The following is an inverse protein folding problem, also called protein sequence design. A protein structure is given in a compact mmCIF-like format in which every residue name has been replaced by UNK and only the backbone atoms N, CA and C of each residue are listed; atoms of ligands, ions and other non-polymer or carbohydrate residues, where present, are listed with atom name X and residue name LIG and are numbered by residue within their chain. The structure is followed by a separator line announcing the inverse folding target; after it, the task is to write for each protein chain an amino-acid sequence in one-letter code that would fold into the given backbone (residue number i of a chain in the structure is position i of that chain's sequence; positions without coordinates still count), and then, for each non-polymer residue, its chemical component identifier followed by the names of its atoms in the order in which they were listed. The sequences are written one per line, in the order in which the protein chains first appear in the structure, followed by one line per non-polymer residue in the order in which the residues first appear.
data_IF_003282990152
#
_entry.id   IF_003282990152
#
_cell.length_a   1.000
_cell.length_b   1.000
_cell.length_c   1.000
_cell.angle_alpha   90.00
_cell.angle_beta   90.00
_cell.angle_gamma   90.00
#
_symmetry.space_group_name_H-M   'P 1'
#
loop_
_entity.id
_entity.type
_entity.pdbx_description
1 polymer ?
#
# COMPACT_ATOMS: atom_id res chain seq x y z
N UNK A 1 -16.12 23.35 13.74
CA UNK A 1 -16.68 24.12 12.78
C UNK A 1 -16.02 25.88 12.92
N UNK A 2 -16.15 26.18 14.33
CA UNK A 2 -15.70 27.84 13.82
C UNK A 2 -14.39 28.07 13.57
N UNK A 3 -13.64 26.96 14.35
CA UNK A 3 -12.07 27.46 13.65
C UNK A 3 -11.81 27.71 12.24
N UNK A 4 -12.52 26.60 11.44
CA UNK A 4 -12.48 26.38 9.93
C UNK A 4 -13.12 27.60 9.09
N UNK A 5 -14.42 28.14 9.87
CA UNK A 5 -14.96 29.43 9.25
C UNK A 5 -13.78 31.09 9.27
N UNK A 6 -12.89 30.38 10.43
CA UNK A 6 -12.10 31.82 11.04
C UNK A 6 -10.59 31.79 10.21
N UNK A 7 -10.28 30.28 9.54
CA UNK A 7 -8.91 30.13 8.85
C UNK A 7 -9.34 30.71 7.53
N UNK A 8 -10.50 30.63 6.70
CA UNK A 8 -11.14 30.77 5.76
C UNK A 8 -11.38 32.06 5.50
N UNK A 9 -11.89 32.80 6.76
CA UNK A 9 -11.44 34.09 6.44
C UNK A 9 -10.52 34.85 6.80
N UNK A 10 -9.58 34.27 7.21
CA UNK A 10 -8.49 35.16 7.37
C UNK A 10 -7.56 35.10 5.89
N UNK A 11 -7.50 33.98 5.27
CA UNK A 11 -6.98 33.56 4.19
C UNK A 11 -7.59 34.33 3.01
N UNK A 12 -9.25 34.57 2.50
CA UNK A 12 -9.61 35.40 1.81
C UNK A 12 -9.20 36.83 2.07
N UNK A 13 -8.81 37.25 3.30
CA UNK A 13 -7.58 38.64 3.26
C UNK A 13 -6.82 38.86 2.10
N UNK A 14 -6.22 37.59 2.16
CA UNK A 14 -4.57 37.32 1.34
C UNK A 14 -4.84 37.13 0.18
N UNK A 15 -5.52 35.93 0.03
CA UNK A 15 -6.11 34.91 -1.37
C UNK A 15 -7.45 35.25 -1.64
N UNK A 16 -7.75 35.00 -3.29
CA UNK A 16 -9.10 34.99 -4.10
C UNK A 16 -9.40 33.67 -3.35
N UNK A 17 -10.29 32.94 -3.10
CA UNK A 17 -10.40 31.91 -2.26
C UNK A 17 -12.00 31.37 -3.05
N UNK A 18 -12.27 30.08 -2.88
CA UNK A 18 -13.37 30.09 -3.49
C UNK A 18 -14.12 28.36 -2.76
N UNK A 19 -14.91 28.51 -1.67
CA UNK A 19 -15.00 27.44 -0.42
C UNK A 19 -15.77 26.75 -1.43
N UNK A 20 -15.63 25.31 -1.58
CA UNK A 20 -16.24 24.41 -2.26
C UNK A 20 -17.39 23.47 -1.09
N UNK A 21 -18.02 24.10 -0.25
CA UNK A 21 -18.15 23.53 1.04
C UNK A 21 -17.28 21.96 1.45
N UNK A 22 -17.87 21.08 1.61
CA UNK A 22 -17.39 19.82 2.33
C UNK A 22 -16.61 19.05 1.60
N UNK A 23 -15.76 18.17 1.59
CA UNK A 23 -14.85 17.70 1.05
C UNK A 23 -15.18 16.49 0.58
N UNK A 24 -15.43 16.33 -0.95
CA UNK A 24 -16.16 15.33 -1.34
C UNK A 24 -14.87 14.38 -2.57
N UNK A 25 -14.07 15.38 -2.94
CA UNK A 25 -13.26 15.06 -4.04
C UNK A 25 -11.57 15.70 -3.18
N UNK A 26 -10.49 15.25 -3.31
CA UNK A 26 -9.34 15.42 -3.24
C UNK A 26 -7.94 15.01 -4.45
N UNK A 27 -7.62 15.19 -4.86
CA UNK A 27 -6.76 14.61 -6.01
C UNK A 27 -7.35 13.37 -6.90
N UNK A 28 -8.34 13.19 -6.89
CA UNK A 28 -9.13 12.24 -7.80
C UNK A 28 -9.26 11.03 -6.92
N UNK A 29 -9.01 11.11 -5.55
CA UNK A 29 -9.91 10.33 -4.25
C UNK A 29 -11.31 11.22 -4.15
N UNK A 30 -12.27 10.36 -4.01
CA UNK A 30 -13.62 10.43 -3.58
C UNK A 30 -14.12 10.38 -2.30
N UNK A 31 -14.00 11.53 -1.59
CA UNK A 31 -14.63 11.37 0.05
C UNK A 31 -16.16 11.20 0.40
N UNK A 32 -16.33 10.19 1.20
CA UNK A 32 -18.02 10.33 1.18
C UNK A 32 -17.69 10.38 3.17
N UNK A 33 -18.05 11.63 3.75
CA UNK A 33 -18.76 11.86 5.04
C UNK A 33 -19.30 11.47 5.42
N UNK A 34 -20.00 11.12 6.47
CA UNK A 34 -21.30 10.81 6.94
C UNK A 34 -20.87 11.36 8.28
N UNK A 35 -21.38 11.92 9.28
CA UNK A 35 -21.18 12.80 10.24
C UNK A 35 -21.81 11.53 11.53
N UNK A 36 -20.36 11.15 12.49
CA UNK A 36 -20.67 10.06 13.33
C UNK A 36 -20.72 8.93 12.55
N UNK A 37 -20.99 8.52 11.90
CA UNK A 37 -21.05 7.26 11.33
C UNK A 37 -19.74 6.53 10.15
N UNK A 38 -19.64 7.14 9.46
CA UNK A 38 -17.92 6.50 8.59
C UNK A 38 -17.67 7.56 7.51
N UNK A 39 -16.18 7.35 7.25
CA UNK A 39 -15.71 8.00 6.05
C UNK A 39 -15.34 7.23 5.63
N UNK A 40 -15.50 7.33 3.76
CA UNK A 40 -14.70 6.24 2.76
C UNK A 40 -14.28 7.43 2.03
N UNK A 41 -13.06 6.79 1.21
CA UNK A 41 -12.10 7.33 0.19
C UNK A 41 -12.23 6.25 -0.49
N UNK A 42 -12.57 6.67 -1.84
CA UNK A 42 -12.64 5.32 -3.30
C UNK A 42 -11.81 6.25 -4.08
N UNK A 43 -11.67 5.70 -5.23
CA UNK A 43 -10.82 6.05 -6.47
C UNK A 43 -12.15 5.73 -7.80
N UNK A 44 -12.82 5.75 -7.71
CA UNK A 44 -14.17 5.00 -8.62
C UNK A 44 -13.95 5.90 -9.96
N UNK A 45 -14.05 7.17 -10.03
CA UNK A 45 -14.03 7.98 -11.26
C UNK A 45 -12.58 7.86 -11.93
N UNK A 46 -11.65 7.83 -11.17
CA UNK A 46 -10.26 8.04 -11.38
C UNK A 46 -9.97 6.26 -12.06
N UNK A 47 -10.38 5.55 -11.30
CA UNK A 47 -10.09 4.25 -12.25
C UNK A 47 -11.04 3.82 -13.55
N UNK A 48 -12.03 4.62 -13.75
CA UNK A 48 -13.03 4.49 -14.91
C UNK A 48 -12.12 5.68 -15.80
N UNK A 49 -11.54 6.74 -15.99
CA UNK A 49 -10.48 7.71 -16.70
C UNK A 49 -9.58 6.76 -16.99
N UNK A 50 -8.80 5.72 -16.04
CA UNK A 50 -7.53 4.84 -16.35
C UNK A 50 -8.03 3.75 -16.93
N UNK A 51 -8.85 3.20 -17.46
CA UNK A 51 -10.13 2.19 -18.08
C UNK A 51 -9.52 2.37 -19.31
N UNK A 52 -10.71 3.89 -19.60
CA UNK A 52 -10.81 4.29 -20.82
C UNK A 52 -9.23 5.24 -21.21
N UNK A 53 -8.37 5.22 -20.71
CA UNK A 53 -7.25 5.98 -21.28
C UNK A 53 -6.40 4.40 -21.92
N UNK A 54 -6.69 3.70 -21.34
CA UNK A 54 -5.92 2.66 -21.42
C UNK A 54 -6.72 1.65 -22.51
N UNK A 55 -7.46 1.75 -22.78
CA UNK A 55 -8.46 0.88 -24.24
C UNK A 55 -9.30 -0.38 -23.44
N UNK A 56 -9.32 0.08 -22.02
CA UNK A 56 -10.04 -1.36 -21.46
C UNK A 56 -11.36 -0.80 -20.55
N UNK A 57 -12.34 0.06 -21.34
CA UNK A 57 -13.54 0.34 -20.49
C UNK A 57 -14.62 -0.81 -20.53
N UNK A 58 -14.28 -1.43 -22.06
CA UNK A 58 -15.34 -2.90 -21.81
C UNK A 58 -14.50 -4.03 -21.39
N UNK A 59 -13.21 -4.15 -20.87
CA UNK A 59 -12.84 -5.53 -20.61
C UNK A 59 -13.42 -6.23 -19.89
N UNK A 60 -13.26 -7.80 -20.17
CA UNK A 60 -14.02 -8.42 -19.07
C UNK A 60 -13.52 -8.73 -17.86
N UNK A 61 -14.32 -8.56 -16.71
CA UNK A 61 -13.49 -8.46 -14.91
C UNK A 61 -12.72 -9.10 -15.14
N UNK A 62 -11.99 -9.57 -14.02
CA UNK A 62 -11.30 -10.46 -13.30
C UNK A 62 -11.04 -10.81 -11.91
N UNK A 63 -11.88 -11.77 -11.26
CA UNK A 63 -11.40 -12.01 -9.92
C UNK A 63 -10.01 -11.76 -8.99
N UNK A 64 -9.25 -11.66 -9.55
CA UNK A 64 -7.55 -11.49 -8.93
C UNK A 64 -7.37 -10.52 -9.59
N UNK A 65 -6.19 -9.76 -9.01
CA UNK A 65 -5.47 -8.40 -9.77
C UNK A 65 -4.26 -9.73 -9.80
N UNK A 66 -3.49 -10.35 -9.39
CA UNK A 66 -2.56 -11.25 -9.85
C UNK A 66 -2.88 -12.96 -9.87
N UNK A 67 -2.33 -12.71 -11.29
CA UNK A 67 -2.25 -14.62 -11.41
C UNK A 67 -1.51 -15.92 -10.48
N UNK A 68 -2.18 -17.10 -10.17
CA UNK A 68 -1.57 -17.84 -8.83
C UNK A 68 -0.42 -18.54 -10.30
N UNK A 69 0.87 -18.96 -9.51
CA UNK A 69 1.60 -19.98 -10.85
C UNK A 69 2.76 -19.15 -11.21
N UNK A 70 3.48 -19.61 -12.45
CA UNK A 70 5.16 -18.66 -12.18
C UNK A 70 4.74 -17.29 -13.24
N UNK A 71 5.77 -16.54 -12.45
CA UNK A 71 5.38 -15.10 -13.13
C UNK A 71 6.51 -15.22 -14.30
N UNK A 72 6.79 -14.87 -15.28
CA UNK A 72 7.71 -14.59 -16.19
C UNK A 72 9.08 -14.01 -15.43
N UNK A 73 10.44 -14.13 -16.11
CA UNK A 73 11.12 -13.82 -15.21
C UNK A 73 11.89 -11.89 -16.39
N UNK A 74 12.58 -11.48 -15.65
CA UNK A 74 12.69 -10.09 -16.48
C UNK A 74 13.44 -10.38 -18.06
N UNK A 75 12.96 -9.49 -19.07
CA UNK A 75 13.03 -9.45 -20.27
C UNK A 75 14.88 -9.94 -20.14
N UNK A 76 15.31 -10.65 -21.05
CA UNK A 76 17.05 -10.66 -21.76
C UNK A 76 16.97 -9.94 -22.78
N UNK A 77 17.23 -8.40 -23.17
CA UNK A 77 17.48 -8.14 -24.22
C UNK A 77 18.52 -8.81 -25.44
N UNK A 78 19.37 -9.94 -24.92
CA UNK A 78 20.11 -10.68 -25.81
C UNK A 78 19.17 -11.62 -26.57
N UNK A 79 18.25 -12.19 -25.71
CA UNK A 79 17.24 -13.37 -26.23
C UNK A 79 16.04 -13.07 -26.71
N UNK A 80 15.47 -11.48 -26.53
CA UNK A 80 13.91 -11.43 -26.75
C UNK A 80 14.06 -10.04 -26.95
N UNK A 81 12.95 -9.73 -27.13
CA UNK A 81 12.56 -7.82 -27.47
C UNK A 81 12.06 -7.33 -26.25
N UNK A 82 12.68 -6.22 -25.43
CA UNK A 82 12.06 -5.68 -24.72
C UNK A 82 11.55 -4.63 -24.32
N UNK A 83 10.74 -3.73 -23.51
CA UNK A 83 10.06 -2.87 -23.51
C UNK A 83 9.11 -2.66 -24.55
N UNK A 84 8.71 -3.94 -25.18
CA UNK A 84 7.34 -4.16 -25.98
C UNK A 84 6.00 -4.04 -25.50
N UNK A 85 5.58 -2.47 -26.00
CA UNK A 85 4.36 -2.13 -25.94
C UNK A 85 3.75 -3.34 -26.80
N UNK A 86 2.56 -4.10 -26.28
CA UNK A 86 1.41 -4.63 -27.05
C UNK A 86 1.01 -3.49 -28.26
N UNK A 87 0.34 -2.97 -27.39
CA UNK A 87 -0.48 -1.52 -27.85
C UNK A 87 0.40 -0.07 -28.36
N UNK A 88 0.86 -0.05 -29.36
CA UNK A 88 1.79 1.03 -29.56
C UNK A 88 0.98 2.54 -28.92
N UNK A 89 -0.04 3.21 -28.36
CA UNK A 89 -0.65 3.81 -27.60
C UNK A 89 -1.10 3.66 -26.63
N UNK A 90 -0.31 1.97 -25.49
CA UNK A 90 -0.61 1.86 -24.42
C UNK A 90 0.71 1.80 -24.14
N UNK A 91 1.29 2.85 -22.91
CA UNK A 91 2.67 2.28 -22.25
C UNK A 91 2.56 1.96 -21.42
N UNK A 92 3.14 0.95 -20.89
CA UNK A 92 3.49 -0.31 -20.03
C UNK A 92 3.76 0.90 -18.58
N UNK A 93 4.65 1.58 -18.67
CA UNK A 93 5.10 2.47 -17.48
C UNK A 93 3.76 3.77 -16.99
N UNK A 94 2.67 3.92 -18.10
CA UNK A 94 2.09 4.64 -17.91
C UNK A 94 1.09 3.85 -16.63
N UNK A 95 0.74 2.64 -17.78
CA UNK A 95 -0.10 2.10 -16.63
C UNK A 95 0.57 1.63 -15.25
N UNK A 96 1.51 0.98 -15.10
CA UNK A 96 2.33 1.21 -13.49
C UNK A 96 2.03 2.55 -13.19
N UNK A 97 2.47 3.08 -13.28
CA UNK A 97 2.48 5.06 -12.96
C UNK A 97 0.88 5.26 -12.25
N UNK A 98 0.08 4.78 -13.10
CA UNK A 98 -1.39 4.90 -13.01
C UNK A 98 -1.84 4.01 -11.71
N UNK A 99 -1.43 2.89 -11.70
CA UNK A 99 -1.63 1.62 -10.79
C UNK A 99 -1.30 1.94 -9.68
N UNK A 100 -0.26 2.85 -9.24
CA UNK A 100 0.74 2.76 -8.49
C UNK A 100 -0.04 3.86 -7.47
N UNK A 101 -0.44 4.84 -8.08
CA UNK A 101 -0.96 6.08 -7.36
C UNK A 101 -2.42 5.49 -6.81
N UNK A 102 -3.13 4.36 -7.28
CA UNK A 102 -4.21 3.80 -6.88
C UNK A 102 -4.27 2.76 -5.77
N UNK A 103 -2.87 2.10 -4.81
CA UNK A 103 -1.97 1.68 -4.34
C UNK A 103 -1.92 2.78 -3.43
N UNK A 104 -0.58 4.23 -3.71
CA UNK A 104 -0.91 4.75 -2.64
C UNK A 104 -2.22 5.57 -1.84
N UNK A 105 -3.21 5.31 -2.31
CA UNK A 105 -4.39 6.17 -1.64
C UNK A 105 -5.66 4.93 -1.51
N UNK A 106 -5.94 4.21 -2.47
CA UNK A 106 -7.12 3.81 -1.37
C UNK A 106 -7.38 1.97 -2.17
N UNK A 107 -6.35 1.51 -2.80
CA UNK A 107 -6.49 -0.05 -3.24
C UNK A 107 -4.94 -0.85 -2.72
N UNK A 108 -4.78 -0.70 -1.07
CA UNK A 108 -4.38 -2.36 -1.20
C UNK A 108 -4.39 -3.23 -1.48
N UNK A 109 -5.21 -3.92 -2.05
CA UNK A 109 -5.89 -5.15 -2.33
C UNK A 109 -4.97 -5.48 -3.61
N UNK A 110 -4.41 -4.40 -4.39
CA UNK A 110 -3.75 -4.62 -5.48
C UNK A 110 -1.92 -4.87 -5.00
N UNK A 111 -1.66 -4.16 -4.22
CA UNK A 111 -0.51 -3.70 -4.15
C UNK A 111 0.92 -4.48 -3.88
N UNK A 112 0.54 -6.04 -3.99
CA UNK A 112 1.41 -7.10 -4.12
C UNK A 112 1.58 -6.86 -6.13
N UNK A 113 0.30 -6.76 -6.76
CA UNK A 113 0.61 -7.06 -7.86
C UNK A 113 1.51 -5.61 -8.23
N UNK A 114 0.89 -4.72 -8.23
CA UNK A 114 1.13 -3.32 -8.66
C UNK A 114 3.06 -3.63 -8.13
N UNK A 115 3.27 -3.73 -7.39
CA UNK A 115 5.05 -3.74 -6.88
C UNK A 115 5.35 -5.53 -7.83
N UNK A 116 5.43 -6.41 -8.16
CA UNK A 116 5.17 -7.16 -9.25
C UNK A 116 5.51 -6.12 -10.70
N UNK A 117 4.61 -5.63 -11.03
CA UNK A 117 5.19 -5.23 -12.28
C UNK A 117 5.73 -3.84 -12.00
N UNK A 118 6.34 -3.43 -11.21
CA UNK A 118 7.26 -2.50 -11.54
C UNK A 118 8.77 -2.77 -11.05
N UNK A 119 9.11 -4.27 -10.93
CA UNK A 119 10.19 -4.74 -11.47
C UNK A 119 10.96 -4.68 -12.81
N UNK A 120 9.78 -4.87 -13.75
CA UNK A 120 9.95 -4.90 -15.12
C UNK A 120 9.95 -3.20 -16.40
N UNK A 121 10.17 -2.44 -15.40
CA UNK A 121 9.30 -0.95 -15.57
C UNK A 121 11.01 -0.50 -16.78
N UNK A 122 12.01 -1.72 -17.01
CA UNK A 122 12.96 -1.22 -18.53
C UNK A 122 12.92 -2.70 -19.01
N UNK A 123 12.97 -3.99 -18.50
CA UNK A 123 12.85 -5.37 -19.16
C UNK A 123 11.42 -5.49 -19.74
N UNK A 124 10.14 -5.14 -19.53
CA UNK A 124 8.84 -5.64 -19.85
C UNK A 124 8.81 -6.16 -21.06
N UNK A 125 7.96 -7.70 -21.31
CA UNK A 125 8.03 -8.22 -22.57
C UNK A 125 6.74 -8.16 -22.58
N UNK A 126 5.90 -8.78 -24.06
CA UNK A 126 4.31 -8.97 -24.08
C UNK A 126 3.91 -9.63 -22.63
N UNK A 127 4.46 -10.93 -21.99
CA UNK A 127 3.66 -11.56 -21.32
C UNK A 127 3.70 -10.21 -19.97
N UNK A 128 4.61 -9.66 -19.61
CA UNK A 128 4.56 -8.28 -18.56
C UNK A 128 3.50 -7.34 -19.27
N UNK A 129 3.19 -7.08 -20.23
CA UNK A 129 2.03 -6.48 -20.50
C UNK A 129 0.38 -7.24 -20.47
N UNK A 130 0.86 -8.21 -20.40
CA UNK A 130 -0.74 -8.95 -20.42
C UNK A 130 -1.20 -8.90 -18.52
N UNK A 131 -0.10 -9.09 -17.94
CA UNK A 131 -0.07 -8.73 -16.07
C UNK A 131 -0.74 -7.48 -16.16
N UNK A 132 0.01 -6.27 -16.27
CA UNK A 132 -0.50 -5.24 -16.10
C UNK A 132 -1.85 -5.23 -16.90
N UNK A 133 -2.39 -5.64 -18.07
CA UNK A 133 -3.80 -5.10 -18.03
C UNK A 133 -4.77 -6.68 -17.29
N UNK A 134 -4.30 -7.43 -16.80
CA UNK A 134 -4.88 -8.45 -15.96
C UNK A 134 -5.16 -7.68 -14.67
N UNK A 135 -4.51 -6.54 -14.01
CA UNK A 135 -4.83 -5.57 -12.77
C UNK A 135 -6.27 -4.29 -13.38
N UNK A 136 -5.55 -4.19 -14.45
CA UNK A 136 -7.18 -3.53 -14.95
C UNK A 136 -8.18 -3.92 -15.21
N UNK A 137 -8.37 -5.68 -15.66
CA UNK A 137 -9.58 -6.11 -15.75
C UNK A 137 -10.32 -6.44 -14.17
N UNK A 138 -9.00 -6.48 -13.34
CA UNK A 138 -9.37 -6.57 -11.67
C UNK A 138 -10.32 -5.81 -11.11
N UNK A 139 -9.39 -4.00 -11.61
CA UNK A 139 -10.34 -2.28 -10.74
C UNK A 139 -11.28 -2.66 -11.81
N UNK A 140 -11.74 -2.94 -13.19
CA UNK A 140 -13.14 -3.15 -13.68
C UNK A 140 -14.18 -3.99 -13.01
N UNK A 141 -14.00 -4.89 -12.10
CA UNK A 141 -14.85 -5.72 -11.47
C UNK A 141 -14.79 -4.94 -10.12
N UNK A 142 -13.92 -4.08 -9.65
CA UNK A 142 -13.75 -3.82 -8.01
C UNK A 142 -13.62 -1.83 -8.31
N UNK A 143 -14.56 -1.67 -8.99
CA UNK A 143 -14.29 0.12 -8.97
C UNK A 143 -14.73 0.67 -8.02
N UNK A 144 -16.28 -0.34 -7.17
CA UNK A 144 -16.94 0.67 -6.16
C UNK A 144 -15.80 -0.17 -5.31
N UNK A 145 -15.19 -0.42 -4.99
CA UNK A 145 -13.94 -0.92 -3.66
C UNK A 145 -13.33 0.56 -3.45
N UNK A 146 -13.29 0.49 -2.29
CA UNK A 146 -12.66 1.51 -1.14
C UNK A 146 -12.59 1.56 0.48
N UNK A 147 -11.49 2.19 0.52
CA UNK A 147 -11.34 2.30 2.36
C UNK A 147 -12.24 2.58 2.92
N UNK A 148 -13.43 2.16 4.02
CA UNK A 148 -14.22 2.64 4.67
C UNK A 148 -14.28 2.29 6.38
N UNK A 149 -13.82 3.92 7.06
CA UNK A 149 -13.43 3.81 8.69
C UNK A 149 -14.91 4.28 9.00
N UNK A 150 -15.25 3.27 10.04
CA UNK A 150 -16.38 3.09 10.50
C UNK A 150 -16.27 3.84 11.78
N UNK A 151 -17.14 4.63 12.77
CA UNK A 151 -16.77 4.97 13.93
C UNK A 151 -17.22 3.92 14.75
N UNK A 152 -15.87 3.73 15.42
CA UNK A 152 -15.70 2.85 16.75
C UNK A 152 -16.71 2.33 17.40
N UNK A 153 -16.82 1.49 18.11
CA UNK A 153 -17.62 1.14 18.68
C UNK A 153 -17.18 1.39 20.45
N UNK A 154 -15.72 1.50 20.46
CA UNK A 154 -15.52 1.80 21.68
C UNK A 154 -14.40 3.39 21.84
N UNK A 155 -14.38 3.81 22.83
CA UNK A 155 -13.82 5.32 22.75
C UNK A 155 -12.06 4.76 23.16
N UNK A 156 -11.50 5.78 22.59
CA UNK A 156 -9.59 5.93 22.20
C UNK A 156 -9.23 5.41 21.01
N UNK A 157 -7.81 5.67 20.97
CA UNK A 157 -6.96 5.63 19.80
C UNK A 157 -6.86 3.82 20.02
N UNK A 158 -6.95 2.94 19.20
CA UNK A 158 -6.86 1.66 18.91
C UNK A 158 -6.01 1.31 17.41
N UNK A 159 -4.68 1.70 17.74
CA UNK A 159 -3.58 0.94 16.66
C UNK A 159 -3.15 -0.52 16.78
N UNK A 160 -3.53 -1.16 15.50
CA UNK A 160 -3.26 -2.45 15.46
C UNK A 160 -2.42 -2.67 14.27
N UNK A 161 -1.23 -3.64 13.71
CA UNK A 161 -0.59 -3.66 12.76
C UNK A 161 -0.31 -4.88 12.73
N UNK A 162 -0.14 -5.29 11.69
CA UNK A 162 0.17 -6.98 10.87
C UNK A 162 1.65 -6.91 10.17
N UNK A 163 2.46 -7.82 10.41
CA UNK A 163 3.16 -7.86 9.07
C UNK A 163 3.35 -9.16 8.74
N UNK A 164 4.22 -9.62 7.73
CA UNK A 164 4.38 -10.68 7.26
C UNK A 164 5.16 -10.74 6.04
N UNK A 165 5.88 -11.71 6.21
CA UNK A 165 6.83 -11.64 5.09
C UNK A 165 7.08 -13.19 4.20
N UNK A 166 6.67 -12.56 3.08
CA UNK A 166 7.04 -14.37 1.57
C UNK A 166 8.72 -14.54 1.38
N UNK A 167 9.15 -15.51 1.89
CA UNK A 167 10.61 -15.59 2.07
C UNK A 167 10.81 -16.29 0.69
N UNK A 168 11.71 -15.89 -0.17
CA UNK A 168 12.65 -16.31 -1.25
C UNK A 168 11.79 -16.62 -2.70
N UNK A 169 10.63 -15.84 -2.38
CA UNK A 169 9.60 -16.01 -3.53
C UNK A 169 9.93 -14.98 -5.11
N UNK A 170 10.78 -14.30 -4.93
CA UNK A 170 11.44 -13.55 -6.18
C UNK A 170 11.91 -14.41 -6.96
N UNK A 171 11.85 -14.95 -7.57
CA UNK A 171 12.82 -15.91 -8.51
C UNK A 171 14.33 -15.51 -8.77
N UNK A 172 14.31 -14.40 -9.22
CA UNK A 172 14.86 -13.57 -9.69
C UNK A 172 16.35 -13.43 -8.69
N UNK A 173 16.20 -12.93 -7.76
CA UNK A 173 17.19 -12.55 -6.37
C UNK A 173 17.45 -12.77 -5.38
N UNK A 174 15.92 -13.85 -5.17
CA UNK A 174 15.94 -14.84 -4.03
C UNK A 174 15.13 -13.97 -2.75
N UNK A 175 15.16 -13.08 -2.80
CA UNK A 175 14.64 -11.43 -1.93
C UNK A 175 13.22 -12.01 -1.47
N UNK A 176 13.15 -12.12 0.29
CA UNK A 176 11.60 -11.80 0.26
C UNK A 176 11.01 -10.50 0.67
N UNK A 177 9.88 -10.85 0.59
CA UNK A 177 8.62 -9.48 0.28
C UNK A 177 8.12 -9.44 1.35
N UNK A 178 8.04 -7.99 1.97
CA UNK A 178 7.53 -7.81 3.25
C UNK A 178 5.98 -7.19 2.95
N UNK A 179 5.20 -7.36 3.56
CA UNK A 179 3.79 -6.59 3.73
C UNK A 179 3.48 -6.66 5.23
N UNK A 180 2.72 -4.90 5.13
CA UNK A 180 2.50 -4.60 6.65
C UNK A 180 1.10 -3.90 6.05
N UNK A 181 -0.01 -4.10 7.19
CA UNK A 181 -1.20 -3.47 6.73
C UNK A 181 -1.41 -2.80 8.48
N UNK A 182 -1.30 -1.49 8.87
CA UNK A 182 -1.98 -0.84 10.28
C UNK A 182 -3.31 -0.31 9.98
N UNK A 183 -3.75 -0.49 10.99
CA UNK A 183 -5.39 0.18 11.51
C UNK A 183 -5.24 0.26 12.83
N UNK A 184 -6.37 1.53 12.50
CA UNK A 184 -6.32 2.95 13.55
C UNK A 184 -7.76 2.61 13.47
N UNK A 185 -8.36 2.42 14.84
CA UNK A 185 -9.25 1.43 15.57
C UNK A 185 -10.76 0.42 13.93
N UNK A 186 -9.99 -0.12 13.66
CA UNK A 186 -10.30 -1.45 13.27
C UNK A 186 -10.16 -0.96 11.35
N UNK A 187 -9.53 0.48 11.31
CA UNK A 187 -9.63 1.08 9.83
C UNK A 187 -8.80 1.14 9.58
N UNK A 188 -7.95 0.35 7.91
CA UNK A 188 -6.70 0.48 7.12
C UNK A 188 -6.58 1.76 6.92
N UNK A 189 -5.23 2.31 7.50
CA UNK A 189 -4.80 3.99 6.69
C UNK A 189 -3.08 3.93 6.38
N UNK A 190 -2.35 2.59 6.67
CA UNK A 190 -1.29 2.59 5.93
C UNK A 190 -0.78 1.07 5.95
N UNK A 191 -0.83 0.61 4.49
CA UNK A 191 -0.09 -0.78 3.85
C UNK A 191 0.60 -0.87 3.26
N UNK A 192 1.82 -1.49 2.87
CA UNK A 192 3.03 -1.92 1.83
C UNK A 192 3.25 -3.07 1.39
N UNK A 193 3.77 -3.43 0.61
CA UNK A 193 4.22 -4.59 0.04
C UNK A 193 5.50 -4.23 -1.02
N UNK A 194 6.62 -4.32 -0.59
CA UNK A 194 7.97 -4.18 -1.18
C UNK A 194 8.59 -5.29 -1.12
N UNK A 195 9.54 -5.25 -1.91
CA UNK A 195 10.49 -6.49 -1.63
C UNK A 195 11.78 -6.27 -0.99
N UNK A 196 12.51 -6.63 -0.10
CA UNK A 196 13.61 -6.83 0.98
C UNK A 196 14.46 -6.57 0.11
N UNK A 197 15.23 -5.36 1.03
CA UNK A 197 16.76 -4.86 0.65
C UNK A 197 17.97 -5.71 0.67
N UNK A 198 17.70 -6.56 1.65
CA UNK A 198 18.63 -7.74 2.38
C UNK A 198 18.30 -9.21 1.96
N UNK A 199 18.99 -9.87 1.68
CA UNK A 199 18.50 -11.63 1.37
C UNK A 199 18.71 -11.92 2.77
N UNK A 200 17.47 -13.00 3.26
CA UNK A 200 17.20 -13.63 4.58
C UNK A 200 17.41 -14.97 3.52
N UNK A 201 18.65 -15.86 4.77
CA UNK A 201 18.07 -17.55 4.40
C UNK A 201 16.81 -18.12 4.93
N UNK A 202 16.26 -17.54 6.17
CA UNK A 202 15.25 -18.19 6.91
C UNK A 202 14.09 -17.64 7.22
N UNK A 203 12.92 -18.03 7.26
CA UNK A 203 11.41 -17.76 7.27
C UNK A 203 11.53 -16.62 8.85
N UNK A 204 12.75 -16.55 9.99
CA UNK A 204 12.33 -15.92 11.44
C UNK A 204 13.00 -14.43 10.47
N UNK A 205 14.14 -14.67 9.69
CA UNK A 205 14.55 -13.41 9.75
C UNK A 205 13.89 -12.54 8.59
N UNK A 206 13.28 -12.77 7.44
CA UNK A 206 12.81 -12.53 7.03
C UNK A 206 11.61 -11.82 7.21
N UNK A 207 10.68 -12.19 8.35
CA UNK A 207 9.90 -11.80 9.22
C UNK A 207 10.22 -11.24 10.29
N UNK A 208 11.07 -10.78 10.62
CA UNK A 208 11.80 -10.23 11.54
C UNK A 208 11.96 -8.66 10.45
N UNK A 209 12.69 -9.18 9.92
CA UNK A 209 12.74 -7.47 8.74
C UNK A 209 11.33 -7.03 8.06
N UNK A 210 10.38 -7.59 8.43
CA UNK A 210 8.80 -7.50 8.38
C UNK A 210 8.70 -6.29 8.81
N UNK A 211 8.08 -7.50 10.43
CA UNK A 211 8.51 -6.22 11.75
C UNK A 211 8.71 -5.41 11.77
N UNK A 212 10.17 -5.23 11.58
CA UNK A 212 11.12 -4.06 11.89
C UNK A 212 10.56 -3.04 10.91
N UNK A 213 10.44 -3.34 9.67
CA UNK A 213 9.76 -2.21 8.68
C UNK A 213 8.40 -1.97 9.15
N UNK A 214 7.38 -2.50 9.30
CA UNK A 214 6.27 -2.18 10.09
C UNK A 214 6.52 -1.56 11.60
N UNK A 215 6.97 -1.74 12.42
CA UNK A 215 7.63 -0.87 13.43
C UNK A 215 7.90 0.53 13.59
N UNK A 216 8.71 0.48 12.17
CA UNK A 216 8.84 2.29 11.83
C UNK A 216 7.99 2.99 11.41
N UNK A 217 6.64 2.32 10.88
CA UNK A 217 5.62 3.22 10.24
C UNK A 217 4.70 2.90 11.85
N UNK A 218 4.55 2.56 12.86
CA UNK A 218 4.25 2.45 13.37
C UNK A 218 5.01 3.55 14.52
N UNK A 219 5.79 3.34 15.07
CA UNK A 219 6.03 5.01 15.41
C UNK A 219 6.12 6.19 14.68
N UNK A 220 6.43 6.06 13.39
CA UNK A 220 5.31 7.49 12.45
C UNK A 220 4.53 8.16 13.11
N UNK A 221 3.48 6.91 13.44
CA UNK A 221 2.44 7.18 14.13
C UNK A 221 1.93 7.67 15.36
N UNK A 222 3.21 7.18 15.86
CA UNK A 222 2.61 7.35 17.73
C UNK A 222 3.22 8.99 17.83
N UNK A 223 4.22 9.24 16.86
CA UNK A 223 4.94 10.89 17.06
C UNK A 223 3.87 11.83 16.29
N UNK A 224 3.27 11.04 14.99
CA UNK A 224 1.68 12.11 14.52
C UNK A 224 0.83 12.54 15.77
N UNK A 225 0.83 11.34 16.47
CA UNK A 225 -0.14 11.20 17.29
C UNK A 225 -0.22 12.32 18.52
N UNK A 226 1.36 12.45 18.75
CA UNK A 226 1.83 13.15 19.82
C UNK A 226 1.62 14.39 19.22
N UNK A 227 2.00 15.12 18.00
CA UNK A 227 2.21 16.37 17.62
C UNK A 227 0.92 16.81 17.57
N UNK A 228 -0.39 15.81 16.77
CA UNK A 228 -1.61 16.14 17.07
C UNK A 228 -2.33 16.15 18.16
N UNK A 229 -1.94 15.84 19.57
CA UNK A 229 -2.61 16.16 20.82
C UNK A 229 -3.37 14.74 21.32
N UNK A 230 -3.20 13.93 20.59
CA UNK A 230 -4.15 12.75 20.25
C UNK A 230 -3.47 11.66 21.48
N UNK A 231 -4.70 11.52 22.66
CA UNK A 231 -4.09 10.59 23.73
C UNK A 231 -4.72 9.28 23.16
N UNK A 232 -2.73 8.41 23.38
CA UNK A 232 -2.73 7.06 22.99
C UNK A 232 -3.01 6.58 24.54
N UNK A 233 -4.43 5.96 24.73
CA UNK A 233 -4.16 4.83 26.60
C UNK A 233 -3.72 3.52 26.10
N UNK A 234 -3.96 3.39 24.99
CA UNK A 234 -3.62 1.77 24.77
C UNK A 234 -2.29 1.30 24.19
N UNK A 235 -2.01 0.12 24.59
CA UNK A 235 -1.12 -0.28 23.72
C UNK A 235 -1.10 -0.54 21.98
N UNK A 236 -0.03 -0.19 21.84
CA UNK A 236 -0.20 -0.99 20.64
C UNK A 236 0.50 -2.60 20.12
N UNK A 237 -0.52 -3.00 19.48
CA UNK A 237 0.05 -4.21 18.71
C UNK A 237 0.11 -4.96 17.36
N UNK A 238 1.20 -5.22 17.61
CA UNK A 238 1.89 -5.82 16.39
C UNK A 238 1.94 -7.52 16.01
N UNK A 239 0.56 -7.66 15.22
CA UNK A 239 0.37 -9.26 14.66
C UNK A 239 1.48 -9.81 13.71
N UNK A 240 1.97 -10.94 14.45
CA UNK A 240 3.22 -11.59 13.61
C UNK A 240 2.79 -13.13 14.10
N UNK A 241 3.00 -13.76 12.78
CA UNK A 241 2.33 -15.17 12.67
C UNK A 241 3.57 -16.51 13.07
N UNK A 242 4.52 -15.89 12.93
CA UNK A 242 5.61 -16.57 13.16
C UNK A 242 6.59 -16.77 14.47
N UNK A 243 6.24 -17.58 14.79
CA UNK A 243 7.00 -18.09 16.38
C UNK A 243 8.44 -17.40 17.06
N UNK A 244 8.79 -17.94 15.80
CA UNK A 244 10.83 -17.58 16.19
C UNK A 244 10.93 -16.45 15.94
N UNK A 245 10.22 -15.73 14.77
CA UNK A 245 10.94 -13.77 14.98
C UNK A 245 9.54 -13.46 16.04
N UNK A 246 8.75 -13.05 16.68
CA UNK A 246 8.15 -13.51 17.53
C UNK A 246 9.05 -13.69 19.25
N UNK A 247 9.87 -14.59 18.93
CA UNK A 247 10.76 -14.85 20.30
C UNK A 247 12.38 -14.10 20.48
N UNK A 248 12.21 -13.59 18.43
CA UNK A 248 14.16 -12.94 18.54
C UNK A 248 13.16 -11.27 19.03
N UNK A 249 11.91 -10.97 18.55
CA UNK A 249 11.80 -9.88 19.04
C UNK A 249 11.85 -9.34 20.93
N UNK A 250 10.65 -10.33 21.35
CA UNK A 250 11.05 -10.41 22.60
C UNK A 250 12.06 -10.63 23.23
N UNK A 251 13.05 -11.51 22.56
CA UNK A 251 14.56 -11.69 23.64
C UNK A 251 15.25 -10.35 22.94
N UNK A 252 15.43 -9.55 22.52
CA UNK A 252 15.91 -8.45 21.36
C UNK A 252 15.84 -7.11 22.70
N UNK A 253 14.67 -7.11 23.16
CA UNK A 253 14.51 -6.58 24.32
C UNK A 253 15.56 -6.86 25.35
N UNK A 254 15.53 -7.61 25.83
CA UNK A 254 16.58 -8.34 26.77
C UNK A 254 18.34 -8.72 26.34
N UNK A 255 18.54 -8.00 25.13
CA UNK A 255 20.12 -7.87 24.68
C UNK A 255 20.84 -9.30 23.68
N UNK A 256 19.36 -10.01 23.04
CA UNK A 256 20.07 -11.50 22.88
C UNK A 256 20.45 -10.66 21.21
N UNK A 257 21.99 -10.85 20.61
CA UNK A 257 22.56 -10.11 19.82
C UNK A 257 22.51 -11.25 18.28
N UNK A 258 21.51 -10.98 17.14
CA UNK A 258 21.88 -11.92 16.13
C UNK A 258 22.82 -10.92 15.00
N UNK A 259 23.71 -11.38 14.75
CA UNK A 259 24.67 -10.52 14.10
C UNK A 259 24.19 -10.04 12.71
N UNK A 260 23.83 -10.71 12.22
CA UNK A 260 23.26 -11.00 10.76
C UNK A 260 22.37 -9.62 10.35
N UNK A 261 21.64 -9.16 11.25
CA UNK A 261 20.03 -8.19 11.43
C UNK A 261 20.98 -7.00 12.18
N UNK A 262 21.55 -7.35 13.31
CA UNK A 262 21.89 -6.15 13.81
C UNK A 262 21.80 -4.83 14.71
N UNK A 263 21.93 -4.37 13.51
CA UNK A 263 22.22 -2.75 13.43
C UNK A 263 21.09 -2.33 12.64
N UNK A 264 20.34 -2.41 12.06
CA UNK A 264 19.57 -1.42 11.39
C UNK A 264 18.14 -1.36 11.85
N UNK A 265 17.57 -2.43 12.25
CA UNK A 265 16.13 -3.03 13.01
C UNK A 265 15.70 -2.75 14.28
N UNK A 266 16.78 -2.44 15.05
CA UNK A 266 16.67 -2.26 16.26
C UNK A 266 15.53 -1.12 17.17
N UNK A 267 14.75 -0.73 16.21
CA UNK A 267 13.23 -0.51 16.72
C UNK A 267 12.23 -0.75 16.78
N UNK A 268 12.14 -1.63 16.96
CA UNK A 268 10.89 -2.59 17.37
C UNK A 268 10.96 -3.24 18.73
#
# INVERSE_FOLDING_TARGET
MENIKLVLFELEKKFKIKDLGDVSHLLSMEIKYVPDQSLSISQRGYIGRVLERFKMADCKAMPTPQAKGNFPLPGDPDREDVCVNIDPDVDYQCIFGSLQYLVSCSRPDIASAVRTLGKFLTCYTKEHFVLAKRVLRYLQGTREYGLVWNKPALPGLHLIAYADADLGNEKDDRRSITGYVLQLNGCTFCYKSKKQPIMTDDTCSAEFVAASECSNMIMCTHNLCEELKLQRTTQTILYEDNPAAIKVIGEVSSGYKVRSVDLKFHKI
#
